data_IF_359531882742
#
_entry.id   IF_359531882742
#
_cell.length_a   1.000
_cell.length_b   1.000
_cell.length_c   1.000
_cell.angle_alpha   90.00
_cell.angle_beta   90.00
_cell.angle_gamma   90.00
#
_symmetry.space_group_name_H-M   'P 1'
#
loop_
_entity.id
_entity.type
_entity.pdbx_description
1 polymer ?
#
# COMPACT_ATOMS: atom_id res chain seq x y z
N UNK A 1 19.55 36.16 -17.48
CA UNK A 1 17.97 35.15 -17.08
C UNK A 1 17.82 34.63 -15.64
N UNK A 2 16.17 35.87 -15.17
CA UNK A 2 16.27 36.13 -13.73
C UNK A 2 16.05 35.17 -13.17
N UNK A 3 16.41 34.88 -11.70
CA UNK A 3 16.12 34.08 -10.53
C UNK A 3 14.51 33.43 -10.90
N UNK A 4 13.69 33.87 -11.26
CA UNK A 4 12.04 33.75 -11.48
C UNK A 4 11.76 32.56 -12.23
N UNK A 5 12.96 31.91 -13.18
CA UNK A 5 12.45 30.53 -13.82
C UNK A 5 12.63 29.60 -13.10
N UNK A 6 12.93 29.38 -11.32
CA UNK A 6 12.87 28.35 -11.09
C UNK A 6 11.80 28.71 -9.64
N UNK A 7 10.51 29.53 -9.73
CA UNK A 7 9.83 29.29 -8.73
C UNK A 7 8.52 27.77 -9.18
N UNK A 8 8.71 27.44 -8.35
CA UNK A 8 7.12 26.18 -8.58
C UNK A 8 5.92 27.12 -8.55
N UNK A 9 5.23 26.49 -9.22
CA UNK A 9 3.69 26.60 -9.60
C UNK A 9 3.35 27.17 -8.05
N UNK A 10 2.39 27.51 -7.61
CA UNK A 10 1.57 28.09 -6.19
C UNK A 10 0.18 28.09 -6.87
N UNK A 11 -0.77 26.92 -6.53
CA UNK A 11 -1.87 26.97 -6.45
C UNK A 11 -2.50 26.76 -5.42
N UNK A 12 -3.50 28.11 -4.99
CA UNK A 12 -4.41 28.29 -3.85
C UNK A 12 -5.45 27.11 -4.10
N UNK A 13 -5.70 26.07 -2.95
CA UNK A 13 -7.22 25.69 -2.78
C UNK A 13 -7.74 26.27 -1.19
N UNK A 14 -8.64 26.43 -1.87
CA UNK A 14 -9.87 27.26 -0.52
C UNK A 14 -11.00 25.84 -0.71
N UNK A 15 -11.64 25.33 0.30
CA UNK A 15 -12.57 24.74 0.41
C UNK A 15 -13.57 25.05 1.63
N UNK A 16 -14.55 25.74 0.77
CA UNK A 16 -15.36 26.54 1.65
C UNK A 16 -16.77 25.33 1.77
N UNK A 17 -17.12 25.19 2.77
CA UNK A 17 -19.04 24.63 3.32
C UNK A 17 -19.92 26.08 3.40
N UNK A 18 -19.79 27.36 2.05
CA UNK A 18 -20.43 28.32 2.10
C UNK A 18 -20.32 29.04 0.60
N UNK A 19 -21.21 30.11 0.33
CA UNK A 19 -21.08 30.19 -0.91
C UNK A 19 -20.83 31.56 -0.59
N UNK A 20 -19.30 31.82 -1.43
CA UNK A 20 -18.24 32.58 -1.55
C UNK A 20 -19.25 33.43 -2.99
N UNK A 21 -19.30 32.69 -3.57
CA UNK A 21 -18.96 33.68 -5.04
C UNK A 21 -20.98 33.60 -5.56
N UNK A 22 -22.06 34.11 -5.04
CA UNK A 22 -23.22 34.25 -5.33
C UNK A 22 -23.56 33.73 -7.28
N UNK A 23 -22.65 34.31 -7.89
CA UNK A 23 -22.92 34.48 -9.48
C UNK A 23 -22.80 33.31 -9.99
N UNK A 24 -21.77 32.39 -9.73
CA UNK A 24 -21.09 31.42 -9.69
C UNK A 24 -21.82 30.61 -9.89
N UNK A 25 -22.94 29.10 -10.85
CA UNK A 25 -23.37 28.37 -10.27
C UNK A 25 -22.60 26.93 -9.82
N UNK A 26 -21.45 26.96 -10.24
CA UNK A 26 -20.43 25.79 -10.54
C UNK A 26 -19.71 25.69 -8.89
N UNK A 27 -19.69 24.20 -8.74
CA UNK A 27 -19.59 24.14 -6.98
C UNK A 27 -18.01 24.34 -7.34
N UNK A 28 -16.54 24.29 -8.00
CA UNK A 28 -15.87 24.35 -8.24
C UNK A 28 -15.51 25.73 -9.35
N UNK A 29 -14.27 26.51 -8.88
CA UNK A 29 -14.06 27.45 -9.87
C UNK A 29 -12.95 27.73 -9.61
N UNK A 30 -11.91 27.95 -10.95
CA UNK A 30 -10.79 28.46 -11.22
C UNK A 30 -10.67 29.71 -11.62
N UNK A 31 -9.99 30.60 -10.76
CA UNK A 31 -9.21 32.16 -10.95
C UNK A 31 -7.88 31.86 -11.22
N UNK A 32 -7.38 32.95 -12.35
CA UNK A 32 -6.17 33.13 -12.97
C UNK A 32 -5.94 34.87 -12.71
N UNK A 33 -4.50 35.09 -12.06
CA UNK A 33 -4.10 36.45 -12.22
C UNK A 33 -3.62 37.13 -13.80
N UNK A 34 -4.48 37.83 -14.10
CA UNK A 34 -4.19 38.68 -15.32
C UNK A 34 -3.34 40.46 -15.20
N UNK A 35 -2.76 41.04 -16.21
CA UNK A 35 -1.97 41.65 -16.44
C UNK A 35 -3.23 43.03 -16.44
N UNK A 36 -3.09 44.14 -15.81
CA UNK A 36 -4.67 44.68 -15.54
C UNK A 36 -4.31 45.96 -16.74
N UNK A 37 -3.71 45.86 -17.62
CA UNK A 37 -3.41 46.91 -18.78
C UNK A 37 -3.97 45.45 -20.22
N UNK A 38 -2.88 44.92 -20.63
CA UNK A 38 -2.95 43.82 -21.41
C UNK A 38 -4.16 42.56 -21.28
N UNK A 39 -4.16 42.43 -19.69
CA UNK A 39 -5.34 41.08 -19.63
C UNK A 39 -4.48 39.73 -19.56
N UNK A 40 -3.49 39.79 -19.80
CA UNK A 40 -2.42 39.13 -20.63
C UNK A 40 -2.24 37.85 -19.09
N UNK A 41 -1.94 36.42 -19.34
CA UNK A 41 -1.91 35.54 -18.12
C UNK A 41 -0.14 35.22 -18.48
N UNK A 42 1.02 36.38 -17.86
CA UNK A 42 2.36 36.31 -17.34
C UNK A 42 2.64 35.34 -16.27
N UNK A 43 1.53 34.80 -15.45
CA UNK A 43 1.67 33.94 -14.09
C UNK A 43 0.67 33.09 -14.02
N UNK A 44 1.33 32.11 -14.94
CA UNK A 44 0.10 30.98 -15.31
C UNK A 44 0.18 29.88 -14.16
N UNK A 45 1.53 30.35 -13.35
CA UNK A 45 1.46 28.53 -12.20
C UNK A 45 1.44 29.37 -10.89
N UNK A 46 0.39 30.27 -11.29
CA UNK A 46 -0.01 31.13 -9.55
C UNK A 46 -1.80 31.43 -10.13
N UNK A 47 -2.61 30.36 -9.61
CA UNK A 47 -3.86 30.48 -9.79
C UNK A 47 -4.37 29.82 -8.54
N UNK A 48 -5.87 30.30 -8.18
CA UNK A 48 -6.75 29.79 -7.36
C UNK A 48 -7.82 28.90 -7.30
N UNK A 49 -8.27 27.91 -6.62
CA UNK A 49 -9.24 27.28 -6.96
C UNK A 49 -10.02 27.18 -5.91
N UNK A 50 -11.31 27.39 -5.80
CA UNK A 50 -12.05 27.52 -4.92
C UNK A 50 -13.44 26.33 -4.91
N UNK A 51 -13.31 25.95 -4.33
CA UNK A 51 -14.69 24.09 -4.12
C UNK A 51 -15.44 24.85 -3.13
N UNK A 52 -17.11 25.09 -3.34
CA UNK A 52 -17.82 25.97 -2.81
C UNK A 52 -18.87 24.17 -2.28
N UNK A 53 -18.90 23.52 -1.38
CA UNK A 53 -19.49 22.54 -0.78
C UNK A 53 -21.25 22.56 -1.04
N UNK A 54 -21.35 24.12 -0.79
CA UNK A 54 -22.75 24.23 -0.78
C UNK A 54 -23.68 23.95 -1.90
N UNK A 55 -22.68 24.39 -3.34
CA UNK A 55 -23.19 24.24 -5.27
C UNK A 55 -23.14 22.85 -5.26
N UNK A 56 -22.22 22.13 -4.34
CA UNK A 56 -22.00 20.74 -4.81
C UNK A 56 -22.86 19.49 -4.40
N UNK A 57 -23.92 19.19 -5.51
CA UNK A 57 -25.07 18.48 -4.87
C UNK A 57 -25.52 17.17 -5.18
N UNK A 58 -24.49 16.73 -5.47
CA UNK A 58 -24.16 15.28 -6.91
C UNK A 58 -24.59 14.04 -5.20
N UNK A 59 -25.19 13.12 -5.51
CA UNK A 59 -24.74 11.68 -4.67
C UNK A 59 -23.99 10.66 -5.78
N UNK A 60 -23.33 10.08 -4.44
CA UNK A 60 -22.96 8.76 -4.66
C UNK A 60 -22.69 8.20 -6.02
N UNK A 61 -23.83 7.95 -6.40
CA UNK A 61 -23.86 7.01 -8.08
C UNK A 61 -23.80 7.80 -8.87
N UNK A 62 -23.87 8.99 -8.76
CA UNK A 62 -23.50 10.16 -9.85
C UNK A 62 -22.26 10.86 -9.51
N UNK A 63 -21.36 10.40 -8.68
CA UNK A 63 -19.64 10.25 -8.89
C UNK A 63 -18.92 10.19 -10.28
N UNK A 64 -18.11 10.90 -11.29
CA UNK A 64 -18.10 10.42 -12.07
C UNK A 64 -16.14 10.32 -12.48
N UNK A 65 -15.69 11.37 -11.41
CA UNK A 65 -14.11 11.28 -11.31
C UNK A 65 -13.82 11.46 -9.75
N UNK A 66 -12.37 11.59 -9.25
CA UNK A 66 -12.01 11.60 -7.88
C UNK A 66 -11.85 13.12 -7.44
N UNK A 67 -12.33 14.21 -8.07
CA UNK A 67 -12.59 15.62 -7.48
C UNK A 67 -13.64 15.70 -6.88
N UNK A 68 -15.09 14.93 -7.89
CA UNK A 68 -16.06 14.76 -7.07
C UNK A 68 -16.02 13.80 -5.73
N UNK A 69 -15.29 12.81 -5.91
CA UNK A 69 -15.40 11.88 -4.71
C UNK A 69 -14.75 12.72 -3.28
N UNK A 70 -13.85 13.73 -3.61
CA UNK A 70 -13.17 14.57 -2.64
C UNK A 70 -14.35 15.76 -2.22
N UNK A 71 -14.66 16.11 -3.07
CA UNK A 71 -15.96 17.17 -2.82
C UNK A 71 -17.27 16.71 -2.14
N UNK A 72 -17.10 15.35 -2.31
CA UNK A 72 -18.57 14.57 -1.37
C UNK A 72 -17.79 14.40 0.00
N UNK A 73 -16.56 13.40 -0.17
CA UNK A 73 -16.15 13.27 0.59
C UNK A 73 -15.89 14.62 1.92
N UNK A 74 -15.42 16.11 1.79
CA UNK A 74 -15.36 17.05 2.59
C UNK A 74 -16.47 17.78 3.06
N UNK A 75 -18.02 17.68 1.78
CA UNK A 75 -19.35 18.18 2.35
C UNK A 75 -19.65 16.61 3.38
N UNK A 76 -19.54 15.73 3.36
CA UNK A 76 -20.21 14.82 4.34
C UNK A 76 -19.44 14.64 5.08
N UNK A 77 -18.16 14.20 5.25
CA UNK A 77 -17.08 13.56 5.80
C UNK A 77 -17.55 13.79 7.92
N UNK A 78 -18.20 14.98 8.28
CA UNK A 78 -18.98 14.86 9.58
C UNK A 78 -20.01 14.18 9.52
N UNK A 79 -20.76 13.58 8.55
CA UNK A 79 -21.77 13.09 9.00
C UNK A 79 -21.94 11.38 8.44
N UNK A 80 -21.07 10.84 8.11
CA UNK A 80 -20.44 9.70 7.26
C UNK A 80 -19.91 9.11 8.58
N UNK A 81 -20.24 7.63 8.89
CA UNK A 81 -19.58 6.87 9.71
C UNK A 81 -18.23 6.41 8.68
N UNK A 82 -17.20 5.71 9.51
CA UNK A 82 -16.24 4.94 8.80
C UNK A 82 -16.91 3.47 7.94
N UNK A 83 -17.40 2.85 8.11
CA UNK A 83 -17.85 1.66 7.26
C UNK A 83 -18.69 2.71 6.24
N UNK A 84 -19.63 3.60 6.58
CA UNK A 84 -20.27 4.29 5.24
C UNK A 84 -18.87 4.55 3.91
N UNK A 85 -18.10 5.93 4.34
CA UNK A 85 -17.08 6.19 4.06
C UNK A 85 -16.25 4.65 3.33
N UNK A 86 -15.38 3.70 3.74
CA UNK A 86 -15.37 2.77 3.14
C UNK A 86 -16.34 2.19 2.00
N UNK A 87 -17.68 1.84 2.32
CA UNK A 87 -18.63 1.76 0.68
C UNK A 87 -18.67 2.42 0.57
N UNK A 88 -18.70 3.67 0.03
CA UNK A 88 -18.84 4.96 -0.50
C UNK A 88 -17.33 5.03 -1.07
N UNK A 89 -16.35 5.28 -1.05
CA UNK A 89 -14.60 5.76 -1.99
C UNK A 89 -14.47 4.53 -2.58
N UNK A 90 -14.89 3.19 -1.95
CA UNK A 90 -13.97 1.85 -2.51
C UNK A 90 -12.75 1.88 -2.30
N UNK A 91 -11.76 0.73 -2.96
CA UNK A 91 -10.41 0.69 -1.97
C UNK A 91 -9.53 2.09 -2.74
N UNK A 92 -10.56 3.47 -2.30
CA UNK A 92 -9.31 4.41 -3.02
C UNK A 92 -8.46 4.50 -1.49
N UNK A 93 -7.03 3.90 -1.43
CA UNK A 93 -6.13 4.25 -0.93
C UNK A 93 -6.01 5.27 0.22
N UNK A 94 -6.22 6.46 -0.91
CA UNK A 94 -5.61 7.83 -0.42
C UNK A 94 -6.83 8.39 0.59
N UNK A 95 -8.04 8.66 -0.21
CA UNK A 95 -8.97 9.36 0.33
C UNK A 95 -9.34 8.15 1.99
N UNK A 96 -9.26 6.74 1.85
CA UNK A 96 -9.03 6.04 2.87
C UNK A 96 -8.51 6.53 4.35
N UNK A 97 -7.05 6.91 3.60
CA UNK A 97 -6.35 7.63 4.48
C UNK A 97 -6.52 8.80 5.15
N UNK A 98 -7.10 9.45 4.54
CA UNK A 98 -7.36 11.18 4.68
C UNK A 98 -8.67 11.24 6.14
N UNK A 99 -9.79 10.16 5.69
CA UNK A 99 -10.95 9.92 6.39
C UNK A 99 -10.09 9.38 8.11
N UNK A 100 -9.06 8.31 7.80
CA UNK A 100 -8.45 8.07 9.38
C UNK A 100 -7.86 9.27 10.05
N UNK A 101 -7.22 10.39 9.21
CA UNK A 101 -6.79 11.04 9.66
C UNK A 101 -7.73 12.70 10.49
N UNK A 102 -8.77 12.49 9.74
CA UNK A 102 -9.65 13.75 10.10
C UNK A 102 -10.63 12.92 11.41
N UNK A 103 -10.76 11.64 11.53
CA UNK A 103 -11.67 10.71 12.18
C UNK A 103 -10.76 10.66 13.49
N UNK A 104 -9.24 10.25 13.44
CA UNK A 104 -8.69 10.71 14.49
C UNK A 104 -8.62 12.08 14.98
N UNK A 105 -8.39 13.31 14.67
CA UNK A 105 -8.52 14.24 14.92
C UNK A 105 -9.69 14.70 15.51
N UNK A 106 -10.34 14.06 15.52
CA UNK A 106 -12.08 14.16 16.49
C UNK A 106 -11.87 13.27 17.85
N UNK A 107 -11.25 12.78 17.85
CA UNK A 107 -11.27 11.73 19.06
C UNK A 107 -10.82 11.99 20.13
N UNK A 108 -11.46 11.62 21.52
CA UNK A 108 -11.04 11.66 22.26
C UNK A 108 -9.57 10.37 22.70
N UNK A 109 -8.81 11.20 23.69
CA UNK A 109 -7.45 10.09 24.21
C UNK A 109 -7.60 8.83 23.96
N UNK A 110 -8.98 8.32 24.66
CA UNK A 110 -9.55 6.97 25.15
C UNK A 110 -9.94 6.16 24.04
N UNK A 111 -10.38 7.12 22.74
CA UNK A 111 -10.35 6.68 21.80
C UNK A 111 -9.77 6.33 20.57
N UNK A 112 -8.99 7.53 20.40
CA UNK A 112 -7.50 7.14 19.89
C UNK A 112 -6.15 6.25 20.56
N UNK A 113 -6.26 5.36 21.80
CA UNK A 113 -5.61 4.46 22.23
C UNK A 113 -6.52 3.44 22.18
N UNK A 114 -8.04 3.10 21.95
CA UNK A 114 -8.71 2.22 21.81
C UNK A 114 -7.95 1.79 20.28
N UNK A 115 -8.07 2.34 19.62
CA UNK A 115 -7.87 2.67 17.89
C UNK A 115 -6.46 2.34 17.52
N UNK A 116 -5.27 2.88 18.13
CA UNK A 116 -4.14 1.73 18.39
C UNK A 116 -3.95 1.01 18.99
N UNK A 117 -4.81 0.92 19.60
CA UNK A 117 -4.29 -0.81 19.97
C UNK A 117 -4.98 -2.22 19.44
N UNK A 118 -5.89 -1.57 18.19
CA UNK A 118 -6.65 -2.15 17.63
C UNK A 118 -5.93 -2.36 16.19
N UNK A 119 -5.43 -1.38 15.59
CA UNK A 119 -4.11 -1.47 14.85
C UNK A 119 -2.87 -2.74 15.17
N UNK A 120 -2.51 -2.12 16.41
CA UNK A 120 -0.96 -2.64 16.71
C UNK A 120 -1.65 -4.56 17.04
N UNK A 121 -2.89 -4.68 17.31
CA UNK A 121 -3.09 -6.17 17.12
C UNK A 121 -3.12 -6.58 16.27
N UNK A 122 -3.84 -6.22 14.55
CA UNK A 122 -3.72 -6.56 13.26
C UNK A 122 -2.22 -6.88 12.80
N UNK A 123 -1.43 -5.27 13.33
CA UNK A 123 0.19 -5.83 12.94
C UNK A 123 0.85 -6.92 13.51
N UNK A 124 0.45 -7.00 14.65
CA UNK A 124 0.86 -8.34 15.74
C UNK A 124 0.23 -9.35 14.91
N UNK A 125 -0.64 -9.95 14.65
CA UNK A 125 -1.71 -10.72 13.80
C UNK A 125 -0.82 -11.06 13.01
N UNK A 126 -0.45 -10.44 11.63
CA UNK A 126 0.54 -10.22 10.66
C UNK A 126 1.82 -10.44 10.51
N UNK A 127 2.76 -10.23 11.92
CA UNK A 127 3.90 -10.23 12.21
C UNK A 127 3.76 -11.83 12.36
N UNK A 128 2.96 -12.20 13.31
CA UNK A 128 3.07 -13.81 13.90
C UNK A 128 2.47 -14.75 12.34
N UNK A 129 1.77 -14.06 11.38
CA UNK A 129 1.72 -15.19 10.12
C UNK A 129 3.00 -14.72 9.69
N UNK A 130 2.99 -13.59 9.08
CA UNK A 130 4.48 -14.12 8.25
C UNK A 130 6.04 -14.70 8.83
N UNK A 131 6.09 -14.67 10.42
CA UNK A 131 7.16 -15.13 11.09
C UNK A 131 6.84 -17.14 11.22
N UNK A 132 5.15 -17.52 10.68
CA UNK A 132 4.87 -18.72 10.59
C UNK A 132 5.36 -19.04 9.16
N UNK A 133 4.92 -18.15 8.46
CA UNK A 133 6.10 -18.99 6.73
C UNK A 133 6.98 -18.74 6.40
N UNK A 134 7.79 -17.88 7.27
CA UNK A 134 9.28 -17.51 7.40
C UNK A 134 10.10 -19.00 8.08
N UNK A 135 9.27 -19.79 9.25
CA UNK A 135 9.83 -20.70 10.01
C UNK A 135 9.34 -21.82 8.92
N UNK A 136 8.51 -21.63 8.40
CA UNK A 136 8.28 -23.01 7.21
C UNK A 136 8.73 -23.34 5.82
N UNK A 137 9.36 -22.06 5.40
CA UNK A 137 10.30 -21.64 4.40
C UNK A 137 11.71 -22.32 4.94
N UNK A 138 11.94 -22.18 5.91
CA UNK A 138 13.46 -22.67 6.79
C UNK A 138 13.77 -23.93 6.98
N UNK A 139 12.29 -24.53 7.85
CA UNK A 139 13.07 -25.69 8.20
C UNK A 139 12.21 -26.73 6.59
N UNK A 140 11.45 -26.23 5.67
CA UNK A 140 11.46 -27.16 4.38
C UNK A 140 12.77 -27.01 3.58
N UNK A 141 13.52 -25.59 3.22
CA UNK A 141 14.88 -26.23 2.76
C UNK A 141 15.94 -26.28 3.67
N UNK A 142 15.69 -26.68 5.01
CA UNK A 142 16.56 -27.87 5.52
C UNK A 142 16.34 -29.11 5.70
N UNK A 143 15.28 -29.57 5.65
CA UNK A 143 14.42 -30.61 5.23
C UNK A 143 14.81 -31.12 3.23
N UNK A 144 14.68 -30.17 2.88
CA UNK A 144 15.10 -30.44 1.46
C UNK A 144 17.04 -30.80 1.06
N UNK A 145 17.58 -30.00 1.94
CA UNK A 145 18.99 -30.06 1.96
C UNK A 145 19.26 -30.96 2.28
N UNK A 146 18.89 -31.59 3.62
CA UNK A 146 19.15 -33.39 3.88
C UNK A 146 18.99 -34.08 3.11
N UNK A 147 17.54 -34.36 2.86
CA UNK A 147 16.98 -35.04 1.61
C UNK A 147 17.85 -35.07 0.60
N UNK A 148 18.37 -34.05 -0.06
CA UNK A 148 19.28 -34.02 -1.23
C UNK A 148 20.48 -34.36 -0.88
N UNK A 149 21.36 -34.16 -0.43
CA UNK A 149 22.86 -35.07 0.28
C UNK A 149 22.36 -36.72 0.46
N UNK A 150 21.26 -37.33 1.42
CA UNK A 150 21.38 -38.48 1.09
C UNK A 150 20.84 -38.84 0.38
N UNK A 151 20.20 -38.32 -0.85
CA UNK A 151 19.51 -38.64 -1.78
C UNK A 151 21.13 -39.10 -3.15
N UNK A 152 22.38 -38.08 -3.04
CA UNK A 152 23.50 -38.02 -3.86
C UNK A 152 24.52 -38.63 -3.03
N UNK A 153 24.38 -39.10 -1.74
CA UNK A 153 25.65 -40.45 -1.24
C UNK A 153 25.03 -41.18 -1.59
N UNK A 154 23.22 -42.12 -1.82
CA UNK A 154 22.53 -43.21 -2.28
C UNK A 154 22.97 -43.03 -3.71
N UNK A 155 22.69 -42.26 -4.67
CA UNK A 155 23.47 -41.98 -5.93
C UNK A 155 24.82 -42.59 -6.70
N UNK A 156 25.48 -41.97 -5.85
CA UNK A 156 26.87 -42.29 -6.04
C UNK A 156 26.83 -43.50 -6.20
N UNK A 157 26.76 -44.05 -4.70
CA UNK A 157 27.28 -45.78 -4.00
C UNK A 157 26.40 -46.62 -5.18
N UNK A 158 25.51 -46.14 -5.68
CA UNK A 158 24.48 -47.56 -6.87
C UNK A 158 25.48 -46.86 -8.12
N UNK A 159 26.12 -45.81 -8.44
CA UNK A 159 26.80 -45.60 -9.92
C UNK A 159 27.98 -46.57 -9.17
N UNK A 160 28.71 -46.29 -8.37
CA UNK A 160 30.15 -46.83 -7.74
C UNK A 160 30.01 -48.50 -7.83
N UNK A 161 28.57 -48.91 -7.13
CA UNK A 161 28.63 -50.72 -7.34
C UNK A 161 28.68 -51.22 -8.89
N UNK A 162 27.35 -50.16 -9.69
CA UNK A 162 27.50 -50.56 -11.03
C UNK A 162 28.50 -50.70 -11.83
N UNK A 163 29.35 -50.07 -11.08
CA UNK A 163 31.35 -50.20 -12.06
C UNK A 163 32.13 -51.25 -11.27
N UNK A 164 31.53 -52.28 -10.26
CA UNK A 164 32.46 -52.91 -9.68
C UNK A 164 33.70 -52.09 -8.45
N UNK A 165 33.17 -51.41 -8.25
CA UNK A 165 34.01 -50.35 -7.39
C UNK A 165 34.26 -51.26 -5.77
N UNK A 166 35.45 -51.24 -5.26
CA UNK A 166 35.64 -51.60 -4.15
C UNK A 166 34.71 -51.54 -2.83
N UNK A 167 34.29 -52.52 -2.02
CA UNK A 167 33.19 -51.66 -0.63
C UNK A 167 34.18 -50.57 0.01
N UNK A 168 35.45 -50.80 -0.31
CA UNK A 168 35.90 -50.06 0.59
C UNK A 168 35.74 -48.52 0.30
N UNK A 169 36.34 -48.52 -0.51
CA UNK A 169 36.47 -47.39 -1.68
C UNK A 169 34.74 -46.53 -1.87
N UNK A 170 33.80 -47.38 -1.72
CA UNK A 170 32.33 -46.58 -2.13
C UNK A 170 32.05 -45.83 -0.15
N UNK A 171 32.35 -46.81 0.77
CA UNK A 171 32.17 -46.38 1.75
C UNK A 171 33.30 -44.93 1.91
N UNK A 172 34.27 -44.94 1.86
CA UNK A 172 34.78 -43.28 1.89
C UNK A 172 34.38 -42.54 1.10
N UNK A 173 33.94 -42.57 -0.56
CA UNK A 173 33.36 -41.37 -0.74
C UNK A 173 31.96 -41.16 -0.79
N UNK A 174 31.25 -41.97 -0.06
CA UNK A 174 29.65 -41.82 0.45
C UNK A 174 29.75 -41.49 1.66
N UNK A 175 30.54 -41.58 2.58
CA UNK A 175 30.13 -41.79 3.90
C UNK A 175 29.11 -42.93 4.77
N UNK A 176 28.83 -43.79 3.74
CA UNK A 176 27.58 -44.96 4.20
C UNK A 176 28.60 -46.28 4.76
N UNK A 177 27.66 -46.63 5.40
CA UNK A 177 28.18 -47.76 5.93
C UNK A 177 28.00 -49.27 4.93
N UNK A 178 29.03 -50.12 5.77
CA UNK A 178 28.53 -51.47 4.69
C UNK A 178 27.51 -51.74 5.00
N UNK A 179 26.51 -51.88 5.65
CA UNK A 179 25.18 -52.28 5.78
C UNK A 179 23.93 -51.45 4.92
N UNK A 180 24.28 -49.64 4.33
CA UNK A 180 23.76 -49.26 4.43
C UNK A 180 23.88 -49.45 2.65
N UNK A 181 25.13 -49.61 2.60
CA UNK A 181 25.62 -50.50 1.03
C UNK A 181 25.06 -51.70 0.46
N UNK A 182 24.68 -52.58 1.30
CA UNK A 182 24.53 -53.85 1.08
C UNK A 182 22.89 -53.44 0.70
N UNK A 183 22.35 -52.55 1.62
CA UNK A 183 21.13 -52.99 1.23
C UNK A 183 20.56 -52.05 -0.29
N UNK A 184 21.54 -51.51 -0.92
CA UNK A 184 21.26 -50.96 -1.95
C UNK A 184 21.79 -52.23 -3.37
N UNK A 185 22.26 -52.87 -3.13
CA UNK A 185 22.95 -54.24 -4.31
C UNK A 185 21.45 -54.30 -4.52
#
# INVERSE_FOLDING_TARGET
MAVYAKLRGVIFLAIADFILFPDKKDWRSNHRLLDTKTYENDLQDFYFIFLELEKFNKELDQLENLQEKWAYFFKHAHESTLEEMESLIGHDFIIKKAFYALDQASWSEEELNTYEKMIKTEMDNLAVEEQKIMDAEAKGEARGETKGEARQKISMAKKMLAKNRPLDEIMEFTDLTEEEIEKLK
#
